data_IF_512336400756
#
_entry.id   IF_512336400756
#
_cell.length_a   1.000
_cell.length_b   1.000
_cell.length_c   1.000
_cell.angle_alpha   90.00
_cell.angle_beta   90.00
_cell.angle_gamma   90.00
#
_symmetry.space_group_name_H-M   'P 1'
#
loop_
_entity.id
_entity.type
_entity.pdbx_description
1 polymer ?
#
# COMPACT_ATOMS: atom_id res chain seq x y z
N UNK A 1 12.82 15.81 4.79
CA UNK A 1 12.63 15.33 4.63
C UNK A 1 12.82 14.73 4.46
N UNK A 2 12.67 13.92 4.77
CA UNK A 2 12.47 12.86 4.47
C UNK A 2 12.30 12.29 3.85
N UNK A 3 11.32 10.92 4.48
CA UNK A 3 11.02 9.76 3.82
C UNK A 3 9.40 10.43 3.63
N UNK A 4 8.73 9.72 2.41
CA UNK A 4 7.77 9.58 2.19
C UNK A 4 6.98 8.45 3.25
N UNK A 5 5.84 9.12 3.28
CA UNK A 5 5.19 7.94 4.34
C UNK A 5 4.74 6.91 3.80
N UNK A 6 3.85 7.49 2.71
CA UNK A 6 4.19 6.13 1.63
C UNK A 6 4.77 5.49 0.02
N UNK A 7 4.90 5.09 0.27
CA UNK A 7 5.52 4.34 -0.93
C UNK A 7 4.80 2.93 -2.02
N UNK A 8 5.11 3.42 -3.08
CA UNK A 8 4.74 2.57 -3.66
C UNK A 8 5.65 1.31 -3.95
N UNK A 9 5.52 -0.26 -3.87
CA UNK A 9 5.88 -1.11 -3.65
C UNK A 9 5.23 -2.00 -5.04
N UNK A 10 4.12 -2.02 -5.72
CA UNK A 10 3.60 -2.92 -6.62
C UNK A 10 2.82 -1.89 -8.05
N UNK A 11 2.99 -2.03 -8.79
CA UNK A 11 2.42 -1.30 -9.94
C UNK A 11 1.97 -2.60 -11.23
N UNK A 12 0.82 -2.04 -11.71
CA UNK A 12 0.95 -2.91 -12.70
C UNK A 12 -0.27 -2.08 -13.79
N UNK A 13 -0.48 -2.41 -14.87
CA UNK A 13 -1.49 -1.96 -15.83
C UNK A 13 -1.29 -0.17 -16.48
N UNK A 14 -1.50 0.35 -17.18
CA UNK A 14 -1.09 1.99 -18.09
C UNK A 14 -2.67 2.34 -17.40
N UNK A 15 -3.54 1.84 -18.36
CA UNK A 15 -4.66 3.11 -17.87
C UNK A 15 -5.23 2.33 -17.42
N UNK A 16 -5.59 0.73 -17.21
CA UNK A 16 -6.38 1.16 -16.18
C UNK A 16 -5.00 0.10 -15.27
N UNK A 17 -5.32 0.16 -14.20
CA UNK A 17 -3.91 0.52 -13.44
C UNK A 17 -4.29 -0.61 -11.65
N UNK A 18 -3.04 -1.24 -11.10
CA UNK A 18 -3.75 -1.25 -9.84
C UNK A 18 -2.24 -1.04 -9.16
N UNK A 19 -2.33 -0.25 -8.20
CA UNK A 19 -0.86 -0.07 -7.11
C UNK A 19 -0.94 -0.84 -5.84
N UNK A 20 -0.25 -1.03 -5.34
CA UNK A 20 0.25 -1.49 -3.97
C UNK A 20 1.29 -0.35 -3.20
N UNK A 21 0.64 -0.02 -2.34
CA UNK A 21 1.37 1.58 -1.27
C UNK A 21 1.42 1.08 0.07
N UNK A 22 2.58 1.39 0.57
CA UNK A 22 3.13 0.77 2.03
C UNK A 22 2.66 1.97 2.71
N UNK A 23 2.04 1.84 3.80
CA UNK A 23 2.41 3.26 4.82
C UNK A 23 3.47 2.50 5.74
N UNK A 24 4.52 3.08 5.50
CA UNK A 24 5.82 3.10 6.27
C UNK A 24 5.86 3.26 8.07
N UNK A 25 4.93 4.02 7.95
CA UNK A 25 4.80 3.91 9.46
C UNK A 25 3.80 3.12 10.13
N UNK A 26 3.09 2.21 9.38
CA UNK A 26 2.15 1.11 10.18
C UNK A 26 2.22 0.13 9.67
N UNK A 27 2.61 0.14 8.42
CA UNK A 27 3.14 -1.28 7.80
C UNK A 27 1.56 -1.83 7.08
N UNK A 28 0.92 -1.00 6.93
CA UNK A 28 -0.11 -1.31 6.01
C UNK A 28 -0.27 -1.15 4.48
N UNK A 29 -0.71 -2.00 4.41
CA UNK A 29 -0.82 -1.83 2.47
C UNK A 29 -2.10 -1.80 2.18
N UNK A 30 -1.87 -0.99 1.14
CA UNK A 30 -3.14 -0.10 0.34
C UNK A 30 -2.96 -0.28 -0.88
N UNK A 31 -4.60 -0.64 -1.85
CA UNK A 31 -4.59 -1.42 -3.04
C UNK A 31 -5.23 0.02 -3.47
N UNK A 32 -4.73 1.19 -4.86
CA UNK A 32 -5.53 2.01 -5.43
C UNK A 32 -5.24 1.17 -6.77
N UNK A 33 -6.87 1.68 -7.38
CA UNK A 33 -6.78 0.74 -8.20
C UNK A 33 -7.19 2.05 -9.24
N UNK A 34 -6.86 2.14 -10.60
CA UNK A 34 -7.25 3.22 -11.65
C UNK A 34 -7.90 3.00 -12.98
N UNK A 35 -8.91 3.90 -13.33
CA UNK A 35 -9.27 3.65 -14.88
C UNK A 35 -9.76 4.31 -15.50
N UNK A 36 -8.87 5.71 -16.47
CA UNK A 36 -8.68 6.44 -16.86
C UNK A 36 -8.67 7.70 -15.61
N UNK A 37 -10.10 8.56 -15.64
CA UNK A 37 -9.76 9.71 -14.86
C UNK A 37 -10.04 9.46 -13.44
N UNK A 38 -10.33 7.72 -13.00
CA UNK A 38 -11.54 7.75 -11.88
C UNK A 38 -10.30 6.47 -10.68
N UNK A 39 -10.51 6.74 -9.87
CA UNK A 39 -9.42 5.96 -8.90
C UNK A 39 -10.18 5.40 -7.61
N UNK A 40 -10.07 4.61 -6.91
CA UNK A 40 -10.55 4.23 -5.59
C UNK A 40 -8.72 3.85 -4.81
N UNK A 41 -9.29 3.71 -3.37
CA UNK A 41 -8.32 2.58 -2.58
C UNK A 41 -8.89 2.37 -1.39
N UNK A 42 -8.10 0.91 -0.92
CA UNK A 42 -8.77 0.63 -0.08
C UNK A 42 -7.82 -0.19 0.72
N UNK A 43 -7.70 -0.87 1.59
CA UNK A 43 -6.63 -1.36 2.18
C UNK A 43 -6.37 -2.69 1.54
N UNK A 44 -5.25 -3.15 1.41
CA UNK A 44 -5.54 -4.53 1.03
C UNK A 44 -5.56 -5.70 1.89
N UNK A 45 -6.33 -6.56 1.92
CA UNK A 45 -6.61 -7.57 2.69
C UNK A 45 -6.25 -8.72 2.21
N UNK A 46 -5.74 -9.72 3.15
CA UNK A 46 -5.10 -11.29 3.03
C UNK A 46 -6.58 -11.60 2.55
N UNK A 47 -6.51 -13.28 2.85
CA UNK A 47 -7.34 -14.07 2.17
C UNK A 47 -8.45 -14.65 3.36
N UNK A 48 -8.07 -13.70 4.50
CA UNK A 48 -8.60 -13.60 6.15
C UNK A 48 -9.57 -12.49 6.42
N UNK A 49 -8.85 -11.64 5.08
CA UNK A 49 -10.22 -10.17 5.71
C UNK A 49 -9.18 -9.19 6.15
N UNK A 50 -8.37 -9.66 6.72
CA UNK A 50 -7.04 -9.12 7.64
C UNK A 50 -6.21 -8.18 6.67
N UNK A 51 -5.93 -6.75 7.09
CA UNK A 51 -4.98 -6.37 5.91
C UNK A 51 -3.85 -6.77 6.20
N UNK A 52 -2.86 -6.65 4.67
CA UNK A 52 -1.61 -7.11 5.01
C UNK A 52 -0.28 -6.47 5.67
N UNK A 53 -0.09 -6.94 6.19
CA UNK A 53 1.10 -5.60 6.92
C UNK A 53 2.54 -5.98 6.53
N UNK A 54 3.33 -4.83 6.07
CA UNK A 54 4.68 -4.97 5.98
C UNK A 54 5.38 -5.11 6.78
N UNK A 55 6.56 -5.67 7.82
CA UNK A 55 7.47 -5.43 8.39
C UNK A 55 7.93 -4.07 7.74
N UNK A 56 8.05 -2.42 8.60
CA UNK A 56 8.67 -1.44 7.94
C UNK A 56 9.89 -0.94 9.27
N UNK A 57 10.61 -0.20 8.30
CA UNK A 57 11.54 0.70 8.67
C UNK A 57 12.88 -0.51 9.78
N UNK A 58 12.46 -1.68 10.04
CA UNK A 58 13.73 -1.64 10.82
C UNK A 58 13.53 -1.13 12.50
N UNK A 59 12.11 -0.93 12.89
CA UNK A 59 11.17 -0.25 14.17
C UNK A 59 11.58 -1.56 14.89
N UNK A 60 12.69 -1.97 15.75
CA UNK A 60 12.21 -3.23 16.71
C UNK A 60 11.70 -2.86 17.49
N UNK A 61 10.99 -1.82 18.17
CA UNK A 61 10.05 -1.43 19.41
C UNK A 61 8.64 -1.18 18.77
N UNK A 62 8.45 -1.37 17.03
CA UNK A 62 7.19 -1.42 17.00
C UNK A 62 6.69 -2.49 17.19
N UNK A 63 5.71 -2.73 17.76
CA UNK A 63 5.05 -3.84 18.33
C UNK A 63 4.31 -4.45 16.94
#
# INVERSE_FOLDING_TARGET
MGKDRFQKIYSQGVITGVEILVDTQTGINYLFCNSGNAGGLTPLLDREGKPVITAVGGDPERP
#
